data_IF_885592351184
#
_entry.id   IF_885592351184
#
_cell.length_a   1.000
_cell.length_b   1.000
_cell.length_c   1.000
_cell.angle_alpha   90.00
_cell.angle_beta   90.00
_cell.angle_gamma   90.00
#
_symmetry.space_group_name_H-M   'P 1'
#
loop_
_entity.id
_entity.type
_entity.pdbx_description
1 polymer ?
#
# COMPACT_ATOMS: atom_id res chain seq x y z
N UNK A 1 49.17 6.84 24.35
CA UNK A 1 47.95 5.99 24.69
C UNK A 1 46.72 6.38 25.28
N UNK A 2 47.07 7.05 26.62
CA UNK A 2 45.77 8.01 27.72
C UNK A 2 45.11 9.01 26.78
N UNK A 3 45.55 9.93 26.09
CA UNK A 3 45.24 11.23 25.27
C UNK A 3 44.55 10.88 24.21
N UNK A 4 44.87 9.88 23.49
CA UNK A 4 44.22 9.31 22.53
C UNK A 4 42.49 8.43 22.85
N UNK A 5 42.53 8.04 23.79
CA UNK A 5 41.87 7.20 24.24
C UNK A 5 40.55 8.99 25.08
N UNK A 6 40.93 9.94 25.65
CA UNK A 6 40.42 10.84 25.83
C UNK A 6 39.94 12.01 24.85
N UNK A 7 40.23 11.79 24.10
CA UNK A 7 39.75 12.65 22.60
C UNK A 7 38.69 11.92 21.95
N UNK A 8 38.42 10.79 22.02
CA UNK A 8 37.25 9.48 21.07
C UNK A 8 36.25 9.83 22.51
N UNK A 9 36.65 9.84 23.79
CA UNK A 9 35.29 10.12 24.68
C UNK A 9 34.73 11.13 24.90
N UNK A 10 35.65 12.35 24.68
CA UNK A 10 34.76 13.90 24.24
C UNK A 10 34.41 13.91 23.32
N UNK A 11 34.82 13.32 22.53
CA UNK A 11 33.68 13.49 20.64
C UNK A 11 32.50 12.61 20.37
N UNK A 12 33.13 10.91 21.27
CA UNK A 12 31.51 10.82 21.98
C UNK A 12 30.57 11.17 22.56
N UNK A 13 31.04 12.05 23.74
CA UNK A 13 30.08 12.80 24.54
C UNK A 13 29.61 14.25 23.87
N UNK A 14 30.32 14.73 22.58
CA UNK A 14 29.98 15.42 22.14
C UNK A 14 28.63 15.18 20.85
N UNK A 15 28.76 13.94 20.34
CA UNK A 15 27.93 13.64 19.35
C UNK A 15 26.56 12.82 20.30
N UNK A 16 26.96 12.86 21.69
CA UNK A 16 25.83 12.65 22.24
C UNK A 16 25.19 13.74 22.86
N UNK A 17 25.73 15.01 23.04
CA UNK A 17 25.24 16.20 23.58
C UNK A 17 24.69 16.39 22.35
N UNK A 18 24.92 16.93 20.72
CA UNK A 18 24.65 17.15 19.67
C UNK A 18 22.61 16.47 19.45
N UNK A 19 22.61 15.20 20.08
CA UNK A 19 21.44 14.39 19.65
C UNK A 19 20.43 14.93 21.08
N UNK A 20 21.39 15.58 22.02
CA UNK A 20 20.63 15.85 23.34
C UNK A 20 19.76 17.15 23.02
N UNK A 21 20.61 18.03 22.45
CA UNK A 21 19.71 19.47 22.52
C UNK A 21 18.41 19.53 21.07
N UNK A 22 17.71 18.03 20.79
CA UNK A 22 16.24 18.21 20.35
C UNK A 22 15.36 19.13 21.30
N UNK A 23 15.11 20.17 21.64
CA UNK A 23 14.06 20.93 21.85
C UNK A 23 12.94 19.68 22.70
N UNK A 24 13.09 20.07 24.20
CA UNK A 24 11.86 19.26 24.44
C UNK A 24 10.44 20.23 23.67
N UNK A 25 9.42 19.69 23.48
CA UNK A 25 8.36 20.19 22.91
C UNK A 25 7.24 19.93 23.10
N UNK A 26 6.09 20.77 23.95
CA UNK A 26 4.65 19.95 24.37
C UNK A 26 3.99 19.40 22.89
N UNK A 27 2.82 18.62 22.90
CA UNK A 27 2.11 18.67 22.27
C UNK A 27 1.58 19.73 21.91
N UNK A 28 1.21 21.19 22.66
CA UNK A 28 0.65 22.27 22.31
C UNK A 28 1.71 22.69 21.18
N UNK A 29 2.96 22.45 21.49
CA UNK A 29 3.83 23.58 20.67
C UNK A 29 3.20 22.83 19.47
N UNK A 30 3.79 21.38 19.63
CA UNK A 30 3.93 20.80 18.04
C UNK A 30 2.44 21.38 17.28
N UNK A 31 1.43 20.96 18.00
CA UNK A 31 0.02 21.32 17.52
C UNK A 31 0.04 22.32 16.76
N UNK A 32 0.41 23.94 17.38
CA UNK A 32 0.47 25.24 16.85
C UNK A 32 1.60 25.35 15.85
N UNK A 33 2.64 24.60 15.94
CA UNK A 33 3.53 25.00 14.17
C UNK A 33 2.63 24.87 13.46
N UNK A 34 3.01 26.10 12.45
CA UNK A 34 2.51 25.77 10.86
C UNK A 34 3.67 25.51 9.91
N UNK A 35 3.63 24.31 9.53
CA UNK A 35 4.67 23.56 8.16
C UNK A 35 5.15 22.41 8.39
N UNK A 36 5.56 21.88 7.41
CA UNK A 36 6.36 20.71 7.58
C UNK A 36 7.33 19.86 8.67
N UNK A 37 6.69 19.13 9.15
CA UNK A 37 7.61 18.14 10.45
C UNK A 37 8.79 16.91 9.76
N UNK A 38 9.79 17.03 10.13
CA UNK A 38 10.76 16.29 9.58
C UNK A 38 10.52 14.85 10.71
N UNK A 39 10.46 14.12 10.77
CA UNK A 39 10.98 12.77 11.61
C UNK A 39 11.64 12.11 11.01
N UNK A 40 12.85 12.26 11.84
CA UNK A 40 14.61 11.93 11.67
C UNK A 40 14.50 10.26 11.83
N UNK A 41 14.68 9.31 10.82
CA UNK A 41 15.19 7.71 10.92
C UNK A 41 13.81 6.89 11.65
N UNK A 42 12.86 6.81 12.19
CA UNK A 42 11.87 5.92 12.34
C UNK A 42 11.04 5.13 10.90
N UNK A 43 10.91 6.62 10.26
CA UNK A 43 9.76 5.87 8.71
C UNK A 43 10.48 5.57 8.00
N UNK A 44 11.65 5.94 7.75
CA UNK A 44 12.70 5.39 6.21
C UNK A 44 12.67 3.89 6.60
N UNK A 45 12.30 3.25 7.33
CA UNK A 45 12.33 1.41 7.10
C UNK A 45 11.17 1.31 8.04
N UNK A 46 10.01 1.77 8.12
CA UNK A 46 8.59 1.09 8.50
C UNK A 46 7.77 1.46 7.69
N UNK A 47 7.00 -0.14 6.78
CA UNK A 47 6.36 0.46 5.90
C UNK A 47 4.92 1.19 6.65
N UNK A 48 4.31 2.36 5.66
CA UNK A 48 3.19 2.66 5.89
C UNK A 48 2.40 1.72 6.43
N UNK A 49 1.86 2.75 7.24
CA UNK A 49 0.69 2.27 8.28
C UNK A 49 -0.69 3.23 7.82
N UNK A 50 -1.26 1.96 6.93
CA UNK A 50 -3.38 2.05 6.91
C UNK A 50 -4.15 2.51 7.98
N UNK A 51 -4.99 3.13 8.76
CA UNK A 51 -6.06 3.27 8.86
C UNK A 51 -6.77 1.88 9.16
N UNK A 52 -7.39 1.39 10.18
CA UNK A 52 -8.17 0.39 10.12
C UNK A 52 -9.65 0.84 9.37
N UNK A 53 -10.30 0.04 8.45
CA UNK A 53 -11.19 0.73 8.25
C UNK A 53 -12.59 -0.94 8.56
N UNK A 54 -13.65 -0.25 9.04
CA UNK A 54 -14.88 -1.43 9.60
C UNK A 54 -15.62 -2.11 8.28
N UNK A 55 -15.64 -3.26 8.51
CA UNK A 55 -15.78 -4.11 6.92
C UNK A 55 -17.44 -4.90 7.15
N UNK A 56 -18.02 -4.45 8.18
CA UNK A 56 -19.08 -5.06 8.44
C UNK A 56 -20.21 -5.06 8.16
N UNK A 57 -20.12 -3.88 7.61
CA UNK A 57 -21.38 -3.64 5.93
C UNK A 57 -21.08 -4.41 5.00
N UNK A 58 -20.46 -5.33 5.03
CA UNK A 58 -20.08 -6.42 3.49
C UNK A 58 -20.92 -6.76 2.71
N UNK A 59 -21.21 -5.95 1.68
CA UNK A 59 -22.28 -6.53 0.63
C UNK A 59 -21.35 -7.54 -0.60
N UNK A 60 -22.55 -8.80 -0.72
CA UNK A 60 -21.89 -9.57 -2.01
C UNK A 60 -22.63 -8.93 -3.15
N UNK A 61 -21.34 -9.07 -4.03
CA UNK A 61 -22.02 -7.98 -5.20
C UNK A 61 -21.58 -9.33 -6.06
N UNK A 62 -20.94 -10.48 -6.24
CA UNK A 62 -20.64 -11.85 -7.08
C UNK A 62 -20.43 -12.53 -6.51
N UNK A 63 -19.78 -13.46 -7.66
CA UNK A 63 -18.95 -14.69 -6.98
C UNK A 63 -17.66 -15.03 -7.96
N UNK A 64 -16.48 -15.17 -7.44
CA UNK A 64 -15.53 -15.69 -8.17
C UNK A 64 -15.73 -17.22 -8.46
N UNK A 65 -14.99 -17.60 -9.59
CA UNK A 65 -14.97 -19.52 -10.24
C UNK A 65 -13.48 -19.60 -10.04
N UNK A 66 -12.58 -18.56 -10.12
CA UNK A 66 -10.78 -18.67 -10.24
C UNK A 66 -10.21 -17.63 -8.99
N UNK A 67 -9.63 -18.30 -8.33
CA UNK A 67 -8.88 -17.24 -7.08
C UNK A 67 -7.00 -17.05 -7.51
N UNK A 68 -6.44 -16.23 -8.44
CA UNK A 68 -5.09 -16.06 -8.67
C UNK A 68 -4.41 -15.33 -7.20
N UNK A 69 -3.22 -15.64 -6.77
CA UNK A 69 -2.27 -14.89 -5.97
C UNK A 69 -0.95 -14.61 -6.88
N UNK A 70 -0.89 -13.70 -6.48
CA UNK A 70 0.96 -12.72 -6.87
C UNK A 70 1.24 -12.66 -5.28
N UNK A 71 2.52 -12.70 -5.04
CA UNK A 71 3.84 -12.40 -4.26
C UNK A 71 4.04 -11.04 -4.94
N UNK A 72 4.24 -9.40 -4.08
CA UNK A 72 4.20 -8.59 -4.37
C UNK A 72 5.29 -8.06 -3.62
N UNK A 73 6.49 -7.35 -4.24
CA UNK A 73 7.45 -6.40 -3.77
C UNK A 73 7.01 -5.08 -4.23
N UNK A 74 7.72 -4.70 -3.12
CA UNK A 74 7.28 -2.97 -3.78
C UNK A 74 8.53 -2.13 -2.66
N UNK A 75 9.10 -0.92 -3.54
CA UNK A 75 9.57 0.18 -3.01
C UNK A 75 9.08 0.66 -2.66
N UNK A 76 8.40 0.74 -1.32
CA UNK A 76 7.43 2.28 -0.86
C UNK A 76 7.91 3.55 -0.98
N UNK A 77 8.88 3.97 -0.64
CA UNK A 77 9.75 4.80 -0.97
C UNK A 77 11.23 5.26 -2.01
N UNK A 78 10.37 5.97 -2.95
CA UNK A 78 11.77 6.55 -4.09
C UNK A 78 13.25 6.73 -3.58
N UNK A 79 13.37 7.30 -2.15
CA UNK A 79 14.59 7.77 -1.16
C UNK A 79 14.84 6.31 -1.10
N UNK A 80 14.46 5.39 -0.84
CA UNK A 80 15.18 4.12 -0.34
C UNK A 80 14.92 2.92 -1.42
N UNK A 81 16.03 1.79 -1.23
CA UNK A 81 15.80 0.71 -1.33
C UNK A 81 15.19 -0.51 -1.05
N UNK A 82 14.51 -0.12 0.53
CA UNK A 82 14.05 -0.98 1.27
C UNK A 82 12.64 -1.53 0.13
N UNK A 83 12.68 -2.87 0.01
CA UNK A 83 11.52 -3.84 -0.84
C UNK A 83 10.62 -4.16 0.54
N UNK A 84 9.67 -3.90 0.47
CA UNK A 84 8.87 -4.77 1.29
C UNK A 84 7.63 -5.96 0.28
N UNK A 85 7.01 -7.11 1.03
CA UNK A 85 6.54 -8.06 0.83
C UNK A 85 5.70 -8.09 1.21
N UNK A 86 4.13 -8.04 0.67
CA UNK A 86 2.81 -8.39 0.35
C UNK A 86 2.22 -9.40 -0.14
N UNK A 87 1.21 -9.81 -0.58
CA UNK A 87 0.43 -10.66 -1.28
C UNK A 87 -1.03 -9.69 -2.00
N UNK A 88 -0.96 -9.96 -3.43
CA UNK A 88 -2.50 -9.52 -3.85
C UNK A 88 -3.10 -10.83 -4.38
N UNK A 89 -4.48 -10.76 -4.30
CA UNK A 89 -5.42 -11.83 -4.55
C UNK A 89 -5.98 -11.05 -5.66
N UNK A 90 -6.59 -11.93 -6.72
CA UNK A 90 -7.65 -11.66 -7.73
C UNK A 90 -8.49 -12.76 -7.52
N UNK A 91 -9.59 -12.40 -7.26
CA UNK A 91 -10.77 -13.09 -7.51
C UNK A 91 -11.54 -12.99 -8.87
N UNK A 92 -11.64 -13.72 -9.95
CA UNK A 92 -12.17 -14.02 -11.30
C UNK A 92 -13.54 -14.45 -11.24
N UNK A 93 -14.28 -13.71 -11.48
CA UNK A 93 -15.64 -14.52 -11.76
C UNK A 93 -16.48 -14.41 -13.28
N UNK A 94 -17.46 -14.44 -13.65
CA UNK A 94 -18.09 -14.17 -14.95
C UNK A 94 -18.67 -13.12 -15.60
N UNK A 95 -18.76 -12.32 -14.53
CA UNK A 95 -19.06 -11.15 -14.80
C UNK A 95 -17.97 -10.10 -14.04
N UNK A 96 -17.73 -10.03 -12.87
CA UNK A 96 -16.77 -9.27 -12.09
C UNK A 96 -15.32 -9.53 -11.80
N UNK A 97 -14.63 -9.05 -11.58
CA UNK A 97 -13.47 -9.77 -10.98
C UNK A 97 -13.32 -8.61 -9.85
N UNK A 98 -12.39 -8.59 -8.85
CA UNK A 98 -11.73 -8.04 -7.84
C UNK A 98 -10.69 -8.41 -7.28
N UNK A 99 -9.37 -7.37 -7.25
CA UNK A 99 -7.68 -7.63 -6.68
C UNK A 99 -8.16 -6.68 -5.58
N UNK A 100 -7.33 -7.07 -4.75
CA UNK A 100 -7.03 -6.22 -3.72
C UNK A 100 -5.17 -6.40 -2.78
N UNK A 101 -5.22 -5.90 -2.33
CA UNK A 101 -3.73 -6.25 -1.20
C UNK A 101 -4.21 -7.07 0.25
N UNK A 102 -3.61 -8.85 0.59
CA UNK A 102 -4.38 -9.35 1.21
C UNK A 102 -3.68 -8.85 2.61
N UNK A 103 -2.32 -8.69 3.04
CA UNK A 103 -2.48 -7.52 4.27
C UNK A 103 -3.40 -6.91 4.74
N UNK A 104 -3.24 -6.08 3.42
CA UNK A 104 -4.73 -4.43 4.01
C UNK A 104 -6.02 -5.24 4.53
N UNK A 105 -6.74 -5.93 3.39
CA UNK A 105 -7.92 -6.62 3.92
C UNK A 105 -7.92 -7.33 5.39
N UNK A 106 -6.80 -8.67 5.19
CA UNK A 106 -6.84 -9.31 6.40
C UNK A 106 -7.06 -7.97 7.95
N UNK A 107 -6.28 -6.99 7.59
CA UNK A 107 -5.96 -6.11 8.81
C UNK A 107 -7.45 -5.91 8.89
N UNK A 108 -8.29 -5.07 7.90
CA UNK A 108 -9.53 -4.70 8.03
C UNK A 108 -10.16 -5.50 8.78
N UNK A 109 -10.51 -6.94 8.16
CA UNK A 109 -11.33 -7.96 8.78
C UNK A 109 -10.80 -8.47 10.28
N UNK A 110 -9.76 -8.48 10.54
CA UNK A 110 -9.34 -8.46 12.05
C UNK A 110 -9.36 -7.44 13.14
N UNK A 111 -9.60 -6.00 12.59
CA UNK A 111 -10.08 -5.28 13.41
C UNK A 111 -11.80 -5.15 13.76
N UNK A 112 -12.47 -5.34 11.99
CA UNK A 112 -14.13 -5.36 12.86
C UNK A 112 -14.28 -6.52 13.50
N UNK A 113 -14.02 -7.60 13.56
CA UNK A 113 -14.57 -8.69 14.26
C UNK A 113 -13.95 -8.46 15.72
N UNK A 114 -12.59 -7.72 15.93
CA UNK A 114 -12.36 -6.78 17.91
C UNK A 114 -13.22 -6.12 17.87
N UNK A 115 -13.51 -5.21 17.12
CA UNK A 115 -14.47 -4.26 17.36
C UNK A 115 -15.88 -4.57 18.00
N UNK A 116 -16.40 -5.55 17.39
CA UNK A 116 -17.67 -6.61 17.59
C UNK A 116 -17.15 -7.28 17.96
N UNK A 117 -16.40 -7.64 19.03
CA UNK A 117 -15.91 -8.58 20.42
C UNK A 117 -16.27 -10.36 19.49
N UNK A 118 -15.68 -10.42 18.54
CA UNK A 118 -15.71 -11.74 17.85
C UNK A 118 -15.02 -12.80 18.27
N UNK A 119 -14.39 -14.03 18.81
CA UNK A 119 -13.36 -14.72 18.51
C UNK A 119 -13.32 -14.95 17.57
N UNK A 120 -13.77 -14.87 16.26
CA UNK A 120 -13.44 -15.00 14.85
C UNK A 120 -12.16 -14.14 14.49
N UNK A 121 -11.84 -12.74 15.10
CA UNK A 121 -10.76 -12.40 14.87
C UNK A 121 -9.33 -12.60 14.72
N UNK A 122 -9.44 -13.65 15.94
CA UNK A 122 -7.89 -15.12 15.59
C UNK A 122 -8.17 -15.11 14.39
N UNK A 123 -9.01 -15.42 13.52
CA UNK A 123 -8.60 -16.23 11.63
C UNK A 123 -7.81 -15.34 11.08
N UNK A 124 -8.15 -14.02 11.20
CA UNK A 124 -7.37 -13.52 10.16
C UNK A 124 -6.15 -12.96 10.77
N UNK A 125 -5.20 -12.97 10.34
CA UNK A 125 -3.69 -12.86 10.47
C UNK A 125 -2.88 -12.65 8.99
N UNK A 126 -1.97 -12.01 9.02
CA UNK A 126 -1.07 -11.61 7.99
C UNK A 126 -0.42 -12.73 7.56
N UNK A 127 0.26 -13.19 6.08
CA UNK A 127 0.93 -14.36 5.73
C UNK A 127 2.08 -13.71 6.34
N UNK A 128 2.92 -14.70 6.72
CA UNK A 128 4.76 -14.42 7.71
C UNK A 128 5.18 -13.78 6.29
N UNK A 129 6.07 -12.96 6.60
CA UNK A 129 6.89 -11.79 6.21
C UNK A 129 6.26 -10.66 5.75
N UNK A 130 4.66 -10.89 5.11
CA UNK A 130 3.91 -9.71 4.53
C UNK A 130 3.59 -8.72 5.29
N UNK A 131 3.80 -7.49 4.74
CA UNK A 131 3.46 -6.10 5.27
C UNK A 131 2.38 -5.52 4.43
N UNK A 132 1.39 -4.38 5.10
CA UNK A 132 0.59 -3.93 4.45
C UNK A 132 0.93 -2.85 3.73
N UNK A 133 1.14 -3.14 2.30
CA UNK A 133 1.93 -1.89 1.14
C UNK A 133 0.77 -1.86 0.40
N UNK A 134 -0.01 -2.72 0.00
CA UNK A 134 -1.16 -2.94 -1.16
C UNK A 134 -2.20 -2.29 -0.38
N UNK A 135 -2.71 -1.42 -0.52
CA UNK A 135 -3.58 -0.90 0.26
C UNK A 135 -5.35 -0.23 -0.59
N UNK A 136 -4.88 -0.59 -2.01
CA UNK A 136 -5.95 -0.49 -3.33
C UNK A 136 -6.39 -1.57 -3.06
N UNK A 137 -7.90 -1.41 -3.87
CA UNK A 137 -8.27 -2.12 -4.01
C UNK A 137 -9.61 -1.61 -5.74
N UNK A 138 -9.02 -2.72 -6.37
CA UNK A 138 -9.82 -2.89 -7.72
C UNK A 138 -10.84 -3.46 -8.26
N UNK A 139 -11.94 -3.50 -8.82
CA UNK A 139 -13.61 -3.89 -9.33
C UNK A 139 -13.23 -3.61 -10.38
N UNK A 140 -13.48 -4.67 -11.58
CA UNK A 140 -13.57 -4.62 -12.67
C UNK A 140 -14.94 -5.18 -13.67
N UNK A 141 -16.11 -4.25 -13.80
CA UNK A 141 -16.92 -5.36 -14.37
C UNK A 141 -16.56 -6.14 -15.80
N UNK A 142 -16.83 -7.10 -16.06
CA UNK A 142 -15.93 -7.43 -17.15
C UNK A 142 -16.86 -7.36 -18.84
N UNK A 143 -18.21 -6.87 -18.58
CA UNK A 143 -19.08 -6.81 -19.24
C UNK A 143 -18.96 -5.08 -20.03
N UNK A 144 -18.88 -4.70 -19.41
CA UNK A 144 -18.68 -3.05 -19.84
C UNK A 144 -17.21 -2.42 -19.45
N UNK A 145 -16.48 -2.90 -18.49
CA UNK A 145 -14.94 -2.72 -18.82
C UNK A 145 -15.52 -1.60 -17.59
N UNK A 146 -15.91 -1.41 -16.67
CA UNK A 146 -15.87 -0.31 -15.77
C UNK A 146 -14.76 -0.53 -14.64
N UNK A 147 -14.31 0.18 -14.25
CA UNK A 147 -13.44 0.32 -12.90
C UNK A 147 -13.99 0.74 -11.52
N UNK A 148 -14.19 0.41 -10.55
CA UNK A 148 -14.39 0.66 -9.55
C UNK A 148 -12.70 0.86 -8.57
N UNK A 149 -12.20 1.96 -8.19
CA UNK A 149 -10.97 1.39 -7.43
C UNK A 149 -11.31 2.24 -5.98
N UNK A 150 -10.37 1.34 -5.14
CA UNK A 150 -11.09 2.04 -3.52
C UNK A 150 -9.55 1.83 -3.12
N UNK A 151 -9.40 2.70 -2.19
CA UNK A 151 -8.48 2.98 -1.66
C UNK A 151 -8.15 3.82 -0.57
N UNK A 152 -7.32 3.14 0.54
CA UNK A 152 -7.01 4.16 1.75
C UNK A 152 -6.23 4.89 2.01
N UNK A 153 -6.44 6.30 2.44
CA UNK A 153 -5.44 7.34 2.81
C UNK A 153 -5.01 7.05 3.95
N UNK A 154 -3.56 6.81 4.19
CA UNK A 154 -3.14 7.30 5.90
C UNK A 154 -3.58 8.34 6.43
N UNK A 155 -3.83 8.58 7.79
CA UNK A 155 -4.44 9.52 8.47
C UNK A 155 -6.19 9.88 8.19
N UNK A 156 -6.80 8.91 7.30
CA UNK A 156 -8.34 9.41 7.22
C UNK A 156 -8.70 8.21 7.96
N UNK A 157 -9.47 7.98 9.02
CA UNK A 157 -9.39 5.96 9.42
C UNK A 157 -11.22 6.44 9.20
N UNK A 158 -11.59 4.96 9.41
CA UNK A 158 -12.71 4.67 8.48
C UNK A 158 -13.68 5.01 7.37
N UNK A 159 -12.68 5.24 6.22
CA UNK A 159 -12.79 5.52 5.27
C UNK A 159 -12.24 5.07 4.15
N UNK A 160 -12.69 4.62 3.06
CA UNK A 160 -12.28 4.18 1.41
C UNK A 160 -12.73 5.31 0.55
N UNK A 161 -11.59 6.01 0.19
CA UNK A 161 -11.92 6.55 -1.16
C UNK A 161 -12.12 5.94 -2.23
N UNK A 162 -12.93 6.12 -3.02
CA UNK A 162 -13.42 5.37 -4.23
C UNK A 162 -13.70 6.18 -5.49
N UNK A 163 -12.85 5.67 -6.62
CA UNK A 163 -13.35 6.93 -7.69
C UNK A 163 -13.64 5.84 -8.92
N UNK A 164 -14.68 6.08 -9.54
CA UNK A 164 -14.83 5.07 -11.22
C UNK A 164 -14.01 5.94 -12.06
N UNK A 165 -14.17 5.05 -13.03
CA UNK A 165 -13.23 4.74 -14.60
C UNK A 165 -13.21 4.01 -15.30
N UNK A 166 -13.09 4.24 -16.75
CA UNK A 166 -13.04 3.04 -17.61
C UNK A 166 -11.87 2.43 -17.76
N UNK A 167 -11.96 1.00 -18.01
CA UNK A 167 -10.90 0.50 -17.86
C UNK A 167 -9.73 1.06 -19.16
N UNK A 168 -8.52 1.45 -18.54
CA UNK A 168 -7.42 1.99 -19.59
C UNK A 168 -7.24 1.07 -20.84
N UNK A 169 -6.71 1.79 -22.02
CA UNK A 169 -6.64 1.45 -23.08
C UNK A 169 -4.70 1.02 -23.10
N UNK A 170 -4.56 0.27 -22.89
CA UNK A 170 -2.91 -0.61 -22.98
C UNK A 170 -2.54 -0.77 -24.05
N UNK A 171 -1.68 -0.11 -24.86
CA UNK A 171 -0.72 -0.60 -26.20
C UNK A 171 0.52 -1.13 -25.67
N UNK A 172 0.15 -2.48 -25.61
CA UNK A 172 1.39 -3.75 -25.69
C UNK A 172 2.04 -3.76 -27.11
N UNK A 173 3.43 -4.16 -26.38
CA UNK A 173 4.32 -4.19 -27.89
C UNK A 173 5.01 -5.72 -26.85
N UNK A 174 4.97 -6.44 -27.88
CA UNK A 174 4.82 -8.11 -28.09
C UNK A 174 6.69 -8.13 -28.14
N UNK A 175 7.54 -8.80 -27.38
CA UNK A 175 8.85 -9.07 -27.69
C UNK A 175 9.82 -9.69 -28.57
N UNK A 176 8.73 -10.79 -28.17
CA UNK A 176 8.93 -11.93 -29.17
C UNK A 176 9.68 -13.05 -28.12
N UNK A 177 10.26 -13.05 -26.78
CA UNK A 177 10.83 -13.25 -26.14
C UNK A 177 9.76 -14.01 -25.14
N UNK A 178 10.11 -15.47 -24.61
CA UNK A 178 9.46 -16.46 -24.05
C UNK A 178 10.47 -16.48 -22.93
N UNK A 179 9.68 -16.82 -21.51
CA UNK A 179 9.73 -17.34 -20.22
C UNK A 179 9.11 -18.14 -19.39
N UNK A 180 9.50 -19.00 -18.73
CA UNK A 180 8.79 -19.99 -17.87
C UNK A 180 8.53 -19.48 -16.82
N UNK A 181 7.22 -19.19 -16.27
CA UNK A 181 6.80 -18.46 -15.29
C UNK A 181 6.28 -19.66 -14.23
N UNK A 182 6.18 -19.93 -12.92
CA UNK A 182 5.30 -20.98 -12.09
C UNK A 182 4.95 -22.49 -12.83
N UNK A 183 5.82 -22.76 -13.91
CA UNK A 183 5.44 -23.93 -14.72
C UNK A 183 4.80 -23.39 -16.16
N UNK A 184 4.23 -22.15 -16.48
CA UNK A 184 3.72 -21.60 -17.49
C UNK A 184 4.78 -21.48 -18.69
N UNK A 185 4.25 -21.84 -20.05
CA UNK A 185 5.67 -20.92 -20.51
C UNK A 185 3.85 -19.29 -20.89
N UNK A 186 5.36 -18.39 -21.16
CA UNK A 186 5.02 -17.10 -20.86
C UNK A 186 5.59 -16.16 -22.13
N UNK A 187 4.68 -15.41 -22.64
CA UNK A 187 5.38 -14.70 -23.93
C UNK A 187 5.56 -13.15 -23.05
N UNK A 188 6.70 -12.46 -23.32
CA UNK A 188 6.92 -11.15 -22.76
C UNK A 188 5.97 -10.31 -23.18
N UNK A 189 5.84 -8.83 -22.90
CA UNK A 189 5.10 -7.78 -23.54
C UNK A 189 5.53 -6.21 -22.63
N UNK A 190 5.89 -5.52 -23.55
CA UNK A 190 5.96 -4.05 -22.97
C UNK A 190 4.93 -2.97 -22.95
N UNK A 191 4.91 -1.96 -21.88
CA UNK A 191 4.01 -1.27 -22.17
C UNK A 191 4.43 0.25 -21.33
N UNK A 192 3.42 1.56 -21.52
CA UNK A 192 3.66 2.43 -20.78
C UNK A 192 2.49 2.80 -20.18
N UNK A 193 2.25 2.70 -18.96
CA UNK A 193 1.16 3.10 -18.36
C UNK A 193 1.38 3.54 -17.01
N UNK A 194 0.48 4.33 -16.62
CA UNK A 194 0.03 5.26 -15.24
C UNK A 194 1.88 6.33 -14.71
N UNK A 195 2.62 6.58 -15.73
CA UNK A 195 3.80 6.95 -15.61
C UNK A 195 5.01 5.94 -15.22
N UNK A 196 4.61 4.78 -15.94
CA UNK A 196 5.86 3.67 -15.79
C UNK A 196 6.03 3.09 -16.67
N UNK A 197 7.13 2.46 -17.17
CA UNK A 197 7.30 1.57 -18.40
C UNK A 197 7.64 -0.12 -17.48
N UNK A 198 6.62 -1.06 -18.13
CA UNK A 198 5.79 -1.93 -17.44
C UNK A 198 6.56 -3.23 -18.74
N UNK A 199 7.12 -4.54 -17.82
CA UNK A 199 7.36 -5.75 -18.77
C UNK A 199 6.45 -6.31 -17.96
N UNK A 200 5.86 -7.60 -18.52
CA UNK A 200 4.95 -7.97 -18.45
C UNK A 200 5.28 -9.61 -18.94
N UNK A 201 5.07 -10.90 -18.08
CA UNK A 201 4.95 -12.37 -18.96
C UNK A 201 3.61 -12.77 -18.89
N UNK A 202 3.04 -12.88 -19.74
CA UNK A 202 1.71 -13.75 -19.56
C UNK A 202 1.72 -15.46 -20.82
N UNK A 203 0.61 -15.84 -19.81
CA UNK A 203 0.76 -17.22 -20.66
C UNK A 203 -0.99 -17.30 -21.07
N UNK A 204 -0.85 -17.30 -22.48
CA UNK A 204 -2.16 -17.76 -23.22
C UNK A 204 -2.92 -19.09 -22.58
N UNK A 205 -2.01 -20.20 -21.58
CA UNK A 205 -2.44 -21.19 -21.59
C UNK A 205 -3.90 -21.18 -20.69
N UNK A 206 -3.50 -19.62 -19.66
CA UNK A 206 -4.26 -19.07 -18.65
C UNK A 206 -4.97 -18.25 -19.82
N UNK A 207 -6.40 -18.42 -20.52
CA UNK A 207 -7.09 -17.27 -21.14
C UNK A 207 -7.84 -16.38 -20.38
N UNK A 208 -7.51 -15.42 -19.18
CA UNK A 208 -8.27 -14.42 -19.06
C UNK A 208 -7.47 -12.98 -19.02
N UNK A 209 -8.02 -12.45 -19.85
CA UNK A 209 -7.61 -11.07 -20.06
C UNK A 209 -7.41 -9.85 -18.83
N UNK A 210 -7.92 -10.30 -17.65
CA UNK A 210 -8.09 -9.88 -16.40
C UNK A 210 -6.95 -10.69 -15.35
N UNK A 211 -6.54 -9.73 -14.29
CA UNK A 211 -5.57 -10.54 -13.68
C UNK A 211 -4.91 -9.37 -12.52
N UNK A 212 -3.82 -8.81 -12.65
CA UNK A 212 -3.24 -8.27 -11.93
C UNK A 212 -3.74 -6.94 -12.14
N UNK A 213 -3.96 -6.19 -10.74
CA UNK A 213 -4.56 -4.66 -11.11
C UNK A 213 -5.21 -4.02 -11.75
N UNK A 214 -4.85 -3.37 -12.37
CA UNK A 214 -5.60 -2.67 -13.92
C UNK A 214 -5.33 -2.93 -15.23
N UNK A 215 -4.11 -4.21 -15.47
CA UNK A 215 -3.52 -4.77 -16.51
C UNK A 215 -5.04 -5.72 -16.96
N UNK A 216 -4.63 -5.38 -18.86
CA UNK A 216 -5.82 -5.96 -19.18
C UNK A 216 -5.04 -5.87 -20.85
N UNK A 217 -6.10 -6.25 -21.88
CA UNK A 217 -5.36 -6.31 -23.30
C UNK A 217 -4.53 -7.73 -23.95
N UNK A 218 -4.16 -8.47 -23.14
CA UNK A 218 -3.48 -9.20 -23.87
C UNK A 218 -3.91 -10.84 -23.59
N UNK A 219 -3.98 -12.00 -24.25
CA UNK A 219 -4.30 -12.60 -24.72
C UNK A 219 -4.28 -13.98 -23.69
N UNK A 220 -3.94 -13.71 -22.19
CA UNK A 220 -3.53 -14.07 -21.51
C UNK A 220 -3.64 -14.03 -20.05
N UNK A 221 -3.46 -14.71 -18.98
CA UNK A 221 -3.14 -14.30 -17.39
C UNK A 221 -1.49 -13.94 -17.71
N UNK A 222 -1.60 -12.58 -16.94
CA UNK A 222 -0.11 -12.44 -16.49
C UNK A 222 0.49 -12.68 -15.27
N UNK A 223 1.41 -13.35 -15.37
CA UNK A 223 2.05 -14.42 -14.78
C UNK A 223 3.29 -13.60 -13.54
N UNK A 224 4.16 -12.79 -14.34
CA UNK A 224 5.19 -11.68 -13.67
C UNK A 224 4.50 -10.64 -14.37
N UNK A 225 4.75 -9.05 -13.47
CA UNK A 225 4.63 -8.03 -14.23
C UNK A 225 6.04 -7.32 -12.88
N UNK A 226 6.66 -6.22 -14.08
CA UNK A 226 7.71 -5.54 -12.82
C UNK A 226 7.81 -4.13 -13.92
N UNK A 227 7.78 -3.15 -13.30
CA UNK A 227 8.08 -1.58 -13.93
C UNK A 227 9.42 -1.74 -13.86
N UNK A 228 10.04 -0.76 -14.99
CA UNK A 228 11.73 -0.78 -15.71
C UNK A 228 12.47 -0.59 -14.30
N UNK A 229 12.36 -0.38 -13.36
CA UNK A 229 13.15 0.37 -12.17
C UNK A 229 12.58 -1.12 -10.82
N UNK A 230 12.29 -2.04 -11.36
CA UNK A 230 11.54 -3.25 -10.08
C UNK A 230 11.31 -2.26 -8.76
N UNK A 231 10.67 -1.21 -8.84
CA UNK A 231 9.95 -0.27 -7.82
C UNK A 231 8.69 -1.41 -7.53
N UNK A 232 8.04 -2.12 -8.38
CA UNK A 232 6.75 -3.09 -8.35
C UNK A 232 7.17 -4.06 -9.12
N UNK A 233 7.27 -5.35 -8.22
CA UNK A 233 7.26 -6.81 -8.94
C UNK A 233 6.64 -7.33 -8.81
N UNK A 234 5.56 -8.26 -9.18
CA UNK A 234 4.54 -9.11 -8.98
C UNK A 234 4.75 -10.04 -9.73
N UNK A 235 4.77 -11.45 -8.82
CA UNK A 235 5.30 -12.59 -9.56
C UNK A 235 4.11 -13.64 -9.05
N UNK A 236 3.20 -14.47 -10.06
CA UNK A 236 1.85 -15.75 -9.78
C UNK A 236 2.63 -16.45 -8.65
N UNK A 237 2.07 -16.96 -7.50
CA UNK A 237 2.58 -18.10 -6.50
C UNK A 237 1.52 -18.94 -6.95
N UNK A 238 -0.14 -18.90 -7.18
CA UNK A 238 -1.10 -19.49 -7.11
C UNK A 238 -2.25 -19.42 -7.80
N UNK A 239 -3.31 -20.48 -9.16
CA UNK A 239 -4.14 -20.39 -9.48
C UNK A 239 -4.74 -21.82 -8.99
N UNK A 240 -6.30 -20.82 -8.87
CA UNK A 240 -6.92 -22.33 -7.74
C UNK A 240 -8.36 -22.08 -8.59
N UNK A 241 -8.98 -22.96 -8.69
CA UNK A 241 -10.75 -23.09 -9.20
C UNK A 241 -11.17 -23.00 -7.65
N UNK A 242 -11.81 -21.72 -7.37
CA UNK A 242 -12.16 -21.98 -6.41
C UNK A 242 -13.52 -20.63 -6.22
N UNK A 243 -14.34 -21.12 -5.77
CA UNK A 243 -15.93 -20.18 -5.79
C UNK A 243 -15.73 -19.63 -4.33
N UNK A 244 -15.35 -18.12 -4.24
CA UNK A 244 -15.40 -17.17 -3.45
C UNK A 244 -16.80 -15.80 -3.59
N UNK A 245 -17.20 -15.65 -2.70
CA UNK A 245 -18.01 -13.86 -2.71
C UNK A 245 -16.89 -12.86 -2.91
N UNK A 246 -17.31 -12.02 -3.77
CA UNK A 246 -16.58 -10.91 -4.44
C UNK A 246 -17.53 -9.80 -3.46
N UNK A 247 -16.95 -9.13 -2.46
CA UNK A 247 -17.61 -8.35 -1.92
C UNK A 247 -16.80 -6.58 -1.76
N UNK A 248 -18.16 -5.69 -1.48
CA UNK A 248 -17.86 -4.14 -1.38
C UNK A 248 -18.73 -3.93 0.09
N UNK A 249 -17.85 -2.57 0.42
CA UNK A 249 -18.47 -2.25 1.72
C UNK A 249 -18.49 -0.60 1.21
N UNK A 250 -19.91 -0.17 0.88
CA UNK A 250 -20.37 0.87 0.35
C UNK A 250 -20.52 1.96 1.33
N UNK A 251 -20.69 1.54 2.18
CA UNK A 251 -21.47 2.47 3.77
C UNK A 251 -20.00 3.03 4.36
N UNK A 252 -18.54 2.79 3.92
CA UNK A 252 -17.18 3.27 4.11
C UNK A 252 -16.49 3.90 2.73
N UNK A 253 -17.25 4.22 1.33
CA UNK A 253 -17.37 4.47 0.59
C UNK A 253 -16.99 6.01 0.34
N UNK A 254 -16.24 7.10 0.08
CA UNK A 254 -16.48 8.18 -0.07
C UNK A 254 -16.19 8.25 -1.52
N UNK A 255 -17.15 8.81 -2.25
CA UNK A 255 -16.93 8.86 -3.64
C UNK A 255 -16.36 10.58 -4.22
N UNK A 256 -15.05 10.31 -4.54
CA UNK A 256 -14.77 10.99 -4.97
C UNK A 256 -14.21 11.38 -6.60
N UNK A 257 -13.44 12.14 -7.30
CA UNK A 257 -12.97 12.18 -8.54
C UNK A 257 -11.75 11.14 -8.38
N UNK A 258 -10.74 10.77 -9.55
CA UNK A 258 -9.55 10.25 -9.81
C UNK A 258 -8.24 11.29 -8.80
N UNK A 259 -8.64 12.79 -9.45
CA UNK A 259 -8.01 13.82 -9.66
C UNK A 259 -7.77 14.16 -7.66
N UNK A 260 -9.05 13.97 -6.99
CA UNK A 260 -9.13 14.44 -5.51
C UNK A 260 -8.32 13.16 -4.92
N UNK A 261 -8.63 12.05 -5.64
CA UNK A 261 -8.15 10.96 -4.36
C UNK A 261 -6.58 11.01 -4.74
N UNK A 262 -5.96 11.51 -5.81
CA UNK A 262 -4.77 11.31 -5.81
C UNK A 262 -4.53 12.49 -5.36
N UNK A 263 -4.66 13.50 -5.18
CA UNK A 263 -4.50 14.89 -4.70
C UNK A 263 -4.46 14.61 -2.66
N UNK A 264 -5.68 13.65 -2.20
CA UNK A 264 -5.60 13.64 -0.85
C UNK A 264 -4.43 12.46 -0.49
N UNK A 265 -4.11 11.76 -1.15
CA UNK A 265 -2.64 10.40 -0.72
C UNK A 265 -1.74 11.80 -1.30
N UNK A 266 -1.65 12.19 -2.05
CA UNK A 266 -0.07 13.37 -2.02
C UNK A 266 -0.12 13.94 -0.52
N UNK A 267 -1.03 14.92 -0.30
CA UNK A 267 -1.44 15.69 0.52
C UNK A 267 -1.11 14.81 1.96
N UNK A 268 -1.45 13.06 2.20
CA UNK A 268 -1.30 12.83 3.37
C UNK A 268 0.44 12.80 3.12
N UNK A 269 1.05 12.35 2.36
CA UNK A 269 2.42 12.25 2.26
C UNK A 269 3.15 13.66 2.44
N UNK A 270 2.73 14.51 2.32
CA UNK A 270 3.54 16.08 1.98
C UNK A 270 3.51 16.33 3.24
N UNK A 271 2.08 16.15 3.80
CA UNK A 271 1.95 16.87 5.31
C UNK A 271 0.72 16.01 6.03
N UNK A 272 0.98 15.18 6.80
CA UNK A 272 0.23 14.05 6.80
C UNK A 272 -0.43 14.43 8.58
N UNK A 273 0.67 15.91 9.03
CA UNK A 273 -0.82 16.21 10.47
C UNK A 273 -1.79 16.94 10.16
N UNK A 274 -1.38 18.16 8.60
CA UNK A 274 -2.65 18.85 8.25
C UNK A 274 -3.95 17.90 7.76
N UNK A 275 -3.48 16.92 7.28
CA UNK A 275 -4.79 15.88 6.80
C UNK A 275 -5.20 14.89 8.27
N UNK A 276 -4.33 15.23 9.01
CA UNK A 276 -5.42 14.19 10.47
C UNK A 276 -5.76 15.13 10.83
N UNK A 277 -5.69 16.64 11.35
CA UNK A 277 -6.14 17.68 11.36
C UNK A 277 -7.36 17.52 11.09
N UNK A 278 -7.91 17.63 9.72
CA UNK A 278 -8.92 18.16 8.70
C UNK A 278 -9.81 16.63 9.02
N UNK A 279 -9.38 15.12 9.30
CA UNK A 279 -10.29 14.09 9.63
C UNK A 279 -11.07 14.20 10.42
N UNK A 280 -10.31 14.19 11.79
CA UNK A 280 -11.20 14.25 13.00
C UNK A 280 -10.66 14.90 14.29
N UNK A 281 -9.67 15.53 14.14
CA UNK A 281 -8.94 16.15 15.04
C UNK A 281 -7.89 15.30 15.92
N UNK A 282 -7.67 14.19 15.38
CA UNK A 282 -6.80 13.32 15.60
C UNK A 282 -5.46 13.39 15.56
N UNK A 283 -4.34 13.68 16.22
CA UNK A 283 -2.98 14.15 15.87
C UNK A 283 -2.76 12.85 16.49
N UNK A 284 -2.19 12.05 15.12
CA UNK A 284 -1.05 10.61 14.98
C UNK A 284 0.50 11.09 15.28
N UNK A 285 0.70 11.03 16.87
CA UNK A 285 1.71 11.39 17.52
C UNK A 285 2.27 9.66 16.62
N UNK A 286 3.72 9.91 15.99
CA UNK A 286 3.79 8.45 15.35
C UNK A 286 5.19 8.39 16.33
N UNK A 287 5.37 9.39 17.13
CA UNK A 287 6.39 8.79 17.88
C UNK A 287 6.50 9.11 19.17
N UNK A 288 6.74 8.41 20.26
CA UNK A 288 6.46 8.91 22.04
C UNK A 288 7.89 8.08 22.62
N UNK A 289 8.46 8.86 22.69
CA UNK A 289 9.27 8.88 23.53
C UNK A 289 9.84 9.72 24.81
N UNK A 290 10.57 8.73 25.57
CA UNK A 290 10.83 9.55 27.13
C UNK A 290 12.12 9.68 27.52
N UNK A 291 11.93 10.83 27.46
CA UNK A 291 13.49 11.34 27.78
C UNK A 291 14.17 10.30 29.50
N UNK A 292 15.37 10.17 30.15
CA UNK A 292 15.85 9.53 31.06
C UNK A 292 15.19 9.51 32.15
N UNK A 293 14.68 11.05 32.51
CA UNK A 293 13.70 11.62 33.64
C UNK A 293 12.53 10.99 33.37
N UNK A 294 12.07 10.24 32.42
CA UNK A 294 10.37 10.03 32.26
C UNK A 294 9.58 10.74 31.75
N UNK A 295 9.73 12.01 31.07
CA UNK A 295 9.10 13.22 30.95
C UNK A 295 8.97 12.67 29.24
N UNK A 296 7.79 13.01 28.62
CA UNK A 296 7.48 12.65 27.39
C UNK A 296 8.16 13.70 26.36
N UNK A 297 8.85 13.29 25.33
CA UNK A 297 9.63 14.03 24.50
C UNK A 297 9.07 13.91 23.00
N UNK A 298 8.56 14.90 22.71
CA UNK A 298 8.23 15.07 20.82
C UNK A 298 9.42 15.32 19.94
N UNK A 299 9.43 14.79 19.20
CA UNK A 299 10.90 15.12 18.49
C UNK A 299 10.02 16.01 16.89
N UNK A 300 10.31 17.54 16.90
CA UNK A 300 10.08 18.04 15.52
C UNK A 300 10.70 18.12 14.58
N UNK A 301 9.66 17.34 13.52
CA UNK A 301 10.83 17.07 12.41
C UNK A 301 9.68 17.03 11.09
N UNK A 302 10.16 16.81 9.79
CA UNK A 302 9.05 16.50 8.81
C UNK A 302 8.75 15.02 8.52
N UNK A 303 7.94 15.04 8.42
CA UNK A 303 7.17 13.54 8.53
C UNK A 303 6.99 13.53 6.60
N UNK A 304 7.71 12.63 6.19
CA UNK A 304 7.51 12.35 4.93
C UNK A 304 6.73 10.70 5.06
N UNK A 305 5.78 10.58 4.84
CA UNK A 305 5.37 8.97 4.19
C UNK A 305 6.40 8.67 3.21
N UNK A 306 6.70 7.45 3.59
CA UNK A 306 7.01 6.87 1.95
C UNK A 306 6.18 6.86 0.74
N UNK A 307 5.98 7.95 -0.30
CA UNK A 307 5.42 7.96 -1.10
C UNK A 307 6.17 7.20 -2.61
N UNK A 308 5.48 6.03 -2.94
CA UNK A 308 5.95 5.80 -4.45
C UNK A 308 4.51 5.16 -4.76
N UNK A 309 3.91 5.66 -5.26
CA UNK A 309 2.53 5.63 -5.65
C UNK A 309 2.52 4.78 -7.23
N UNK A 310 1.69 3.39 -7.02
CA UNK A 310 1.93 2.90 -8.28
C UNK A 310 1.80 3.12 -9.30
N UNK A 311 0.60 4.55 -9.57
CA UNK A 311 0.46 5.36 -10.59
C UNK A 311 0.83 6.96 -9.81
N UNK A 312 2.08 7.07 -11.23
CA UNK A 312 2.78 8.57 -10.92
C UNK A 312 2.17 9.63 -11.84
N UNK A 313 0.84 9.08 -13.09
CA UNK A 313 0.21 10.34 -13.52
C UNK A 313 -1.25 9.86 -13.19
#
# INVERSE_FOLDING_TARGET
>A
MKTQVLLLATLMLSSLHIHAQQTEQTLQEVMAMPGKYIYQDVYRHNPPSFPRCDLSDSLKIGESTLRVEYEVFVVSDTMSTTKYQDKVICLIGDELYWTFGESSWVSNMKATHQLAGSPDASKYNRSEGCTEIFASSVYRDLKTGSLINCGLIPEIRNTMFRYDEKLPEMNWELTGETEVVAGYECQKAVTEYAGRKWTVLFSPEVPVDCGLWKFNGLPGLIMRAADSKEEYVFTLTSIEHKQEDITRYPEREMVVSRKEYRKAEKNSHDDPILVSKGADGYLIIMSRSRNLTGKEIFTSGHFLYPYNPIEKQ
#
